data_IF_835874766124
#
_entry.id   IF_835874766124
#
_cell.length_a   1.000
_cell.length_b   1.000
_cell.length_c   1.000
_cell.angle_alpha   90.00
_cell.angle_beta   90.00
_cell.angle_gamma   90.00
#
_symmetry.space_group_name_H-M   'P 1'
#
loop_
_entity.id
_entity.type
_entity.pdbx_description
1 polymer ?
#
# COMPACT_ATOMS: atom_id res chain seq x y z
N UNK A 1 37.21 6.06 11.74
CA UNK A 1 36.64 4.61 12.26
C UNK A 1 35.90 4.42 11.16
N UNK A 2 35.52 3.04 10.47
CA UNK A 2 34.25 3.14 9.77
C UNK A 2 33.12 2.99 10.91
N UNK A 3 31.60 3.35 10.31
CA UNK A 3 30.50 3.04 11.25
C UNK A 3 29.93 1.68 11.02
N UNK A 4 29.82 0.65 12.17
CA UNK A 4 29.42 -0.26 12.38
C UNK A 4 27.61 -0.30 11.64
N UNK A 5 27.16 -0.78 11.23
CA UNK A 5 25.99 -1.03 10.43
C UNK A 5 25.09 -2.04 11.03
N UNK A 6 23.92 -1.28 11.61
CA UNK A 6 22.84 -2.20 12.80
C UNK A 6 21.30 -2.05 12.33
N UNK A 7 20.53 -2.86 13.04
CA UNK A 7 19.46 -2.95 12.63
C UNK A 7 18.98 -2.15 13.53
N UNK A 8 18.08 -1.08 13.51
CA UNK A 8 17.62 -0.23 14.60
C UNK A 8 15.70 -0.78 14.83
N UNK A 9 15.42 -1.09 16.13
CA UNK A 9 14.01 -0.73 16.48
C UNK A 9 13.63 -0.01 17.11
N UNK A 10 12.24 0.49 16.36
CA UNK A 10 11.61 1.31 17.69
C UNK A 10 10.88 0.68 18.95
N UNK A 11 11.22 1.46 20.27
CA UNK A 11 10.83 0.80 21.22
C UNK A 11 9.30 0.40 21.16
N UNK A 12 8.47 1.97 20.91
CA UNK A 12 7.11 2.07 21.32
C UNK A 12 6.18 1.85 19.94
N UNK A 13 6.59 1.74 18.49
CA UNK A 13 5.71 1.19 17.46
C UNK A 13 6.93 -0.47 16.81
N UNK A 14 7.69 -0.88 17.00
CA UNK A 14 8.07 -1.81 16.57
C UNK A 14 8.36 -1.76 15.25
N UNK A 15 8.86 -0.38 14.91
CA UNK A 15 9.17 -0.45 13.42
C UNK A 15 11.08 -0.81 13.39
N UNK A 16 11.27 -1.66 12.28
CA UNK A 16 12.57 -2.13 12.07
C UNK A 16 13.17 -1.11 11.01
N UNK A 17 14.52 -0.62 11.02
CA UNK A 17 15.16 -0.06 10.38
C UNK A 17 16.78 -0.16 10.37
N UNK A 18 17.52 0.12 8.85
CA UNK A 18 18.76 0.28 8.97
C UNK A 18 19.21 1.06 9.53
N UNK A 19 20.63 1.60 10.51
CA UNK A 19 20.84 3.03 10.83
C UNK A 19 22.71 1.90 11.43
N UNK A 20 23.32 3.16 11.98
CA UNK A 20 24.48 3.12 12.27
C UNK A 20 24.66 2.96 14.25
N UNK A 21 25.74 2.61 14.17
CA UNK A 21 25.99 2.46 15.82
C UNK A 21 26.09 3.24 16.21
N UNK A 22 25.74 3.55 17.43
CA UNK A 22 26.12 5.05 18.61
C UNK A 22 25.19 6.01 17.64
N UNK A 23 24.48 6.08 16.74
CA UNK A 23 23.86 7.45 16.10
C UNK A 23 22.41 7.50 16.54
N UNK A 24 22.12 8.53 16.55
CA UNK A 24 20.38 8.62 17.00
C UNK A 24 20.07 8.72 15.90
N UNK A 25 18.44 8.09 15.61
CA UNK A 25 17.42 8.24 14.75
C UNK A 25 16.70 7.69 15.50
N UNK A 26 15.04 8.53 14.52
CA UNK A 26 13.94 9.19 14.86
C UNK A 26 13.13 7.75 14.13
N UNK A 27 12.42 7.34 14.37
CA UNK A 27 11.11 6.65 14.11
C UNK A 27 10.93 7.08 12.93
N UNK A 28 10.29 6.74 11.78
CA UNK A 28 10.07 6.88 10.45
C UNK A 28 8.31 6.69 10.57
N UNK A 29 7.85 6.34 11.64
CA UNK A 29 6.10 6.13 12.27
C UNK A 29 5.64 6.90 13.14
N UNK A 30 6.54 7.35 14.18
CA UNK A 30 6.45 8.03 15.52
C UNK A 30 7.36 8.63 16.18
N UNK A 31 8.52 9.12 15.31
CA UNK A 31 9.25 9.47 15.69
C UNK A 31 10.49 9.99 17.02
N UNK A 32 9.39 8.44 17.89
CA UNK A 32 10.44 7.86 18.65
C UNK A 32 11.84 7.53 18.70
N UNK A 33 12.94 8.08 19.07
CA UNK A 33 14.11 7.12 19.12
C UNK A 33 14.15 5.93 19.27
N UNK A 34 15.04 5.26 18.43
CA UNK A 34 15.31 4.10 18.42
C UNK A 34 15.77 3.22 18.83
N UNK A 35 16.11 2.02 19.90
CA UNK A 35 17.03 1.59 20.14
C UNK A 35 17.66 0.67 19.11
N UNK A 36 19.37 0.44 19.59
CA UNK A 36 19.94 -0.67 18.55
C UNK A 36 19.77 -1.97 19.41
N UNK A 37 19.73 -3.18 18.17
CA UNK A 37 19.94 -3.81 18.35
C UNK A 37 21.59 -4.12 17.98
N UNK A 38 21.36 -5.79 18.53
CA UNK A 38 22.90 -6.50 18.65
C UNK A 38 22.80 -6.78 17.06
N UNK A 39 22.15 -6.81 16.20
CA UNK A 39 22.16 -7.36 14.48
C UNK A 39 22.58 -6.20 13.86
N UNK A 40 23.60 -6.69 12.69
CA UNK A 40 24.47 -6.40 11.68
C UNK A 40 23.17 -6.10 10.24
N UNK A 41 23.60 -5.24 9.28
CA UNK A 41 22.64 -4.83 8.11
C UNK A 41 22.94 -6.34 7.61
N UNK A 42 23.98 -6.90 7.51
CA UNK A 42 24.39 -8.20 6.91
C UNK A 42 23.93 -9.39 7.13
N UNK A 43 23.49 -9.55 8.41
CA UNK A 43 22.89 -10.51 8.89
C UNK A 43 21.03 -10.70 8.64
N UNK A 44 21.14 -9.48 8.83
CA UNK A 44 19.68 -8.60 8.45
C UNK A 44 19.47 -9.44 6.36
N UNK A 45 19.97 -9.14 5.62
CA UNK A 45 20.40 -9.58 4.55
C UNK A 45 20.14 -10.96 3.98
N UNK A 46 21.13 -11.77 4.71
CA UNK A 46 21.01 -13.08 4.80
C UNK A 46 19.41 -13.63 5.28
N UNK A 47 19.09 -13.60 6.06
CA UNK A 47 17.54 -13.39 6.43
C UNK A 47 16.53 -13.14 5.56
N UNK A 48 16.95 -12.02 4.60
CA UNK A 48 16.08 -11.06 3.60
C UNK A 48 16.35 -12.08 2.44
N UNK A 49 17.60 -12.24 2.12
CA UNK A 49 17.42 -12.98 0.79
C UNK A 49 16.95 -14.47 0.81
N UNK A 50 17.21 -15.10 2.35
CA UNK A 50 16.51 -16.30 2.20
C UNK A 50 15.37 -16.85 2.27
N UNK A 51 14.26 -15.87 2.07
CA UNK A 51 12.69 -16.15 1.96
C UNK A 51 12.60 -16.08 0.17
N UNK A 52 11.77 -16.86 -0.08
CA UNK A 52 11.76 -17.04 -1.44
C UNK A 52 11.66 -16.56 -2.54
N UNK A 53 12.03 -17.48 -3.39
CA UNK A 53 11.57 -16.74 -4.94
C UNK A 53 10.09 -15.95 -5.02
N UNK A 54 10.16 -14.77 -5.27
CA UNK A 54 8.77 -14.00 -5.45
C UNK A 54 7.84 -14.39 -6.16
N UNK A 55 8.14 -15.48 -7.21
CA UNK A 55 7.08 -15.94 -7.60
C UNK A 55 6.38 -17.25 -7.53
N UNK A 56 7.37 -17.82 -6.20
CA UNK A 56 6.43 -18.70 -5.72
C UNK A 56 5.43 -18.13 -4.80
N UNK A 57 5.64 -17.22 -4.57
CA UNK A 57 4.85 -16.14 -3.31
C UNK A 57 3.34 -15.34 -4.15
N UNK A 58 3.77 -15.27 -5.29
CA UNK A 58 2.43 -14.63 -5.86
C UNK A 58 1.32 -16.16 -6.43
N UNK A 59 2.12 -16.89 -6.56
CA UNK A 59 0.77 -18.05 -6.34
C UNK A 59 -0.01 -18.22 -5.69
N UNK A 60 0.83 -18.56 -4.21
CA UNK A 60 0.36 -18.67 -2.83
C UNK A 60 -0.81 -17.16 -2.20
N UNK A 61 -0.57 -16.33 -2.90
CA UNK A 61 -1.28 -15.00 -2.70
C UNK A 61 -2.80 -15.53 -3.67
N UNK A 62 -2.72 -15.69 -4.44
CA UNK A 62 -3.70 -15.97 -5.35
C UNK A 62 -4.30 -16.91 -5.19
N UNK A 63 -4.06 -17.81 -4.27
CA UNK A 63 -5.14 -18.89 -3.46
C UNK A 63 -5.73 -18.62 -2.41
N UNK A 64 -5.22 -17.41 -1.94
CA UNK A 64 -6.69 -16.33 -1.09
C UNK A 64 -6.12 -17.03 0.58
N UNK A 65 -5.09 -17.10 1.17
CA UNK A 65 -4.86 -16.69 2.33
C UNK A 65 -3.12 -16.10 2.60
N UNK A 66 -3.17 -14.93 2.47
CA UNK A 66 -2.07 -14.01 2.33
C UNK A 66 -1.66 -13.72 3.53
N UNK A 67 -2.20 -13.47 4.51
CA UNK A 67 -1.99 -13.52 6.55
C UNK A 67 -1.17 -14.67 6.49
N UNK A 68 -1.71 -15.69 6.19
CA UNK A 68 -0.53 -17.09 6.55
C UNK A 68 0.27 -16.71 5.55
N UNK A 69 1.01 -16.54 4.71
CA UNK A 69 1.97 -16.69 3.87
C UNK A 69 3.04 -15.71 4.37
N UNK A 70 2.25 -14.72 4.47
CA UNK A 70 3.35 -13.23 5.21
C UNK A 70 3.67 -13.64 6.67
N UNK A 71 3.06 -14.23 7.53
CA UNK A 71 3.50 -14.70 8.62
C UNK A 71 5.07 -15.77 8.60
N UNK A 72 4.75 -16.30 7.56
CA UNK A 72 5.37 -17.65 7.41
C UNK A 72 6.73 -17.21 6.70
N UNK A 73 6.73 -15.81 6.42
CA UNK A 73 8.17 -15.32 5.91
C UNK A 73 9.30 -15.18 7.28
N UNK A 74 10.12 -15.50 6.87
CA UNK A 74 11.33 -15.51 7.72
C UNK A 74 12.20 -14.24 8.02
N UNK A 75 11.82 -13.74 7.08
CA UNK A 75 11.95 -11.82 7.47
C UNK A 75 11.10 -11.21 8.58
N UNK A 76 9.81 -11.63 8.28
CA UNK A 76 8.47 -11.63 9.57
C UNK A 76 8.88 -12.44 10.86
N UNK A 77 9.34 -13.69 10.68
CA UNK A 77 9.65 -14.13 12.13
C UNK A 77 11.05 -13.72 12.89
N UNK A 78 11.87 -13.11 12.31
CA UNK A 78 12.54 -12.90 12.97
C UNK A 78 12.35 -11.13 12.89
N UNK A 79 11.68 -10.67 12.57
CA UNK A 79 11.27 -9.17 13.12
C UNK A 79 10.26 -9.35 14.64
N UNK A 80 9.54 -10.63 14.41
CA UNK A 80 9.02 -10.59 15.57
C UNK A 80 9.88 -10.86 16.66
N UNK A 81 10.43 -11.75 16.86
CA UNK A 81 11.53 -11.86 17.56
C UNK A 81 12.32 -10.90 18.39
N UNK A 82 12.37 -10.02 17.38
CA UNK A 82 13.24 -8.80 18.27
C UNK A 82 11.86 -7.87 18.60
N UNK A 83 10.48 -7.68 18.20
CA UNK A 83 9.74 -7.16 18.67
C UNK A 83 9.51 -7.70 20.14
N UNK A 84 9.94 -8.75 20.68
CA UNK A 84 9.33 -9.15 21.59
C UNK A 84 10.41 -9.09 23.06
N UNK A 85 11.75 -9.04 22.07
CA UNK A 85 12.86 -8.70 22.93
C UNK A 85 12.70 -7.40 23.73
N UNK A 86 12.55 -6.38 22.65
CA UNK A 86 12.60 -4.60 22.69
C UNK A 86 11.42 -4.12 22.43
N UNK A 87 10.39 -4.55 22.23
CA UNK A 87 9.13 -3.72 21.68
C UNK A 87 7.74 -4.12 23.07
N UNK A 88 7.42 -5.33 23.29
CA UNK A 88 6.63 -5.71 23.86
C UNK A 88 6.29 -5.31 25.61
N UNK A 89 7.77 -5.58 26.23
CA UNK A 89 8.02 -4.56 27.45
C UNK A 89 8.82 -3.75 27.77
N UNK A 90 8.81 -2.97 26.56
CA UNK A 90 9.65 -1.24 26.51
C UNK A 90 8.29 -0.10 27.63
N UNK A 91 8.79 0.39 27.89
CA UNK A 91 7.96 1.38 28.69
C UNK A 91 7.34 2.22 27.84
N UNK A 92 7.99 2.29 26.48
CA UNK A 92 7.48 3.35 25.69
C UNK A 92 6.73 3.11 24.85
N UNK A 93 6.17 1.39 25.09
CA UNK A 93 5.36 0.71 24.10
C UNK A 93 3.63 1.12 23.65
N UNK A 94 3.55 1.29 23.10
CA UNK A 94 1.77 2.17 22.59
C UNK A 94 1.45 0.98 21.50
N UNK A 95 0.18 -0.22 22.02
CA UNK A 95 -0.28 -1.12 21.36
C UNK A 95 -1.29 -0.92 19.99
N UNK A 96 -1.55 0.41 20.22
CA UNK A 96 -2.15 0.88 18.70
C UNK A 96 -1.55 1.19 18.07
N UNK A 97 -0.25 1.93 17.97
CA UNK A 97 0.66 2.14 16.79
C UNK A 97 1.35 0.90 16.57
N UNK A 98 1.73 -0.23 17.24
CA UNK A 98 2.08 -1.44 16.99
C UNK A 98 1.06 -2.24 16.16
N UNK A 99 -0.27 -1.96 16.57
CA UNK A 99 -1.37 -3.06 15.58
C UNK A 99 -1.38 -2.50 14.04
N UNK A 100 -1.11 -0.98 14.34
CA UNK A 100 -1.46 0.06 12.92
C UNK A 100 -0.39 -0.17 12.16
N UNK A 101 0.91 -0.39 12.66
CA UNK A 101 2.23 -1.03 11.75
C UNK A 101 2.43 -2.21 11.28
N UNK A 102 1.35 -3.44 11.94
CA UNK A 102 1.50 -4.83 11.76
C UNK A 102 0.64 -4.52 10.42
N UNK A 103 -0.21 -4.02 10.62
CA UNK A 103 -1.39 -3.78 9.17
C UNK A 103 -0.93 -2.95 8.10
N UNK A 104 -0.16 -1.79 8.70
CA UNK A 104 0.13 -1.44 7.08
C UNK A 104 1.80 -1.94 6.72
N UNK A 105 2.14 -2.59 7.60
CA UNK A 105 3.42 -3.54 6.96
C UNK A 105 2.70 -4.65 5.78
N UNK A 106 1.88 -5.13 6.37
CA UNK A 106 1.33 -6.35 5.75
C UNK A 106 0.52 -5.94 4.37
N UNK A 107 -0.10 -5.09 4.36
CA UNK A 107 -0.67 -3.99 3.18
C UNK A 107 0.51 -3.67 2.19
N UNK A 108 1.24 -3.33 2.61
CA UNK A 108 2.38 -2.66 1.89
C UNK A 108 2.70 -3.85 1.20
N UNK A 109 3.23 -5.13 1.95
CA UNK A 109 3.83 -6.51 1.04
C UNK A 109 2.75 -6.82 0.17
N UNK A 110 1.56 -7.20 0.62
CA UNK A 110 0.46 -7.56 0.04
C UNK A 110 1.01 -6.84 -1.93
N UNK A 111 0.66 -5.28 -1.67
CA UNK A 111 0.54 -4.43 -3.07
C UNK A 111 1.75 -4.58 -3.54
N UNK A 112 3.28 -4.60 -2.84
CA UNK A 112 4.08 -5.05 -3.51
C UNK A 112 4.18 -5.82 -4.45
N UNK A 113 3.51 -7.14 -3.97
CA UNK A 113 3.89 -8.75 -4.59
C UNK A 113 2.72 -8.72 -5.49
N UNK A 114 1.84 -8.03 -5.51
CA UNK A 114 0.43 -7.77 -6.80
C UNK A 114 1.44 -6.60 -7.72
N UNK A 115 1.95 -5.68 -7.27
CA UNK A 115 2.76 -4.83 -8.71
C UNK A 115 3.58 -5.73 -9.21
N UNK A 116 4.55 -6.31 -8.04
CA UNK A 116 5.44 -6.87 -9.04
C UNK A 116 5.03 -8.25 -9.82
N UNK A 117 4.20 -9.11 -9.45
CA UNK A 117 4.25 -10.24 -10.41
C UNK A 117 2.97 -10.46 -10.86
N UNK A 118 2.11 -9.69 -10.29
CA UNK A 118 0.26 -9.93 -10.42
C UNK A 118 0.02 -8.79 -11.54
N UNK A 119 0.06 -8.07 -11.59
CA UNK A 119 0.22 -7.08 -12.93
C UNK A 119 0.08 -7.77 -14.59
N UNK A 120 -0.95 -8.65 -14.49
CA UNK A 120 -1.42 -9.03 -16.11
C UNK A 120 -2.57 -8.01 -16.30
N UNK A 121 -2.31 -6.84 -16.91
CA UNK A 121 -2.97 -6.02 -18.09
C UNK A 121 -4.33 -5.51 -17.19
N UNK A 122 -4.78 -5.83 -16.49
CA UNK A 122 -6.02 -4.76 -15.70
C UNK A 122 -6.10 -4.03 -14.51
N UNK A 123 -5.39 -3.48 -14.42
CA UNK A 123 -5.15 -2.39 -13.20
C UNK A 123 -5.19 -1.24 -13.98
N UNK A 124 -6.83 -1.34 -13.66
CA UNK A 124 -7.11 0.11 -13.16
C UNK A 124 -6.41 0.46 -12.66
N UNK A 125 -5.73 2.09 -12.82
CA UNK A 125 -4.97 2.63 -12.17
C UNK A 125 -5.88 2.79 -10.56
N UNK A 126 -5.21 2.56 -9.44
CA UNK A 126 -5.42 3.03 -8.16
C UNK A 126 -5.40 4.73 -8.70
N UNK A 127 -6.12 5.21 -8.68
CA UNK A 127 -6.45 6.02 -8.45
C UNK A 127 -6.47 6.70 -6.70
N UNK A 128 -5.25 7.08 -6.91
CA UNK A 128 -5.05 8.32 -5.41
C UNK A 128 -6.27 9.22 -5.30
N UNK A 129 -7.21 9.70 -4.25
CA UNK A 129 -8.56 10.51 -4.66
C UNK A 129 -7.95 12.22 -4.99
N UNK A 130 -7.24 11.99 -6.62
CA UNK A 130 -7.28 13.12 -7.51
C UNK A 130 -9.12 13.94 -7.32
N UNK A 131 -9.12 15.22 -6.65
CA UNK A 131 -10.06 15.92 -6.50
C UNK A 131 -10.88 15.38 -7.64
N UNK A 132 -12.33 15.55 -7.64
CA UNK A 132 -13.02 14.78 -8.99
C UNK A 132 -12.81 15.69 -9.94
N UNK A 133 -12.03 15.24 -10.86
CA UNK A 133 -12.37 16.34 -12.28
C UNK A 133 -13.31 16.65 -12.90
N UNK A 134 -14.37 17.69 -12.14
CA UNK A 134 -15.46 18.04 -12.57
C UNK A 134 -15.64 18.07 -14.27
N UNK A 135 -16.48 17.49 -14.59
CA UNK A 135 -16.25 17.68 -16.31
C UNK A 135 -16.84 18.90 -16.44
N UNK A 136 -16.82 19.69 -17.22
CA UNK A 136 -17.00 21.21 -18.16
C UNK A 136 -17.69 20.88 -19.03
N UNK A 137 -18.76 21.70 -19.07
CA UNK A 137 -19.53 21.88 -20.85
C UNK A 137 -18.57 22.46 -21.71
N UNK A 138 -18.02 22.02 -22.49
CA UNK A 138 -17.21 22.53 -23.76
C UNK A 138 -17.79 23.86 -24.66
N UNK A 139 -18.92 23.99 -24.27
CA UNK A 139 -19.54 25.40 -25.06
C UNK A 139 -19.71 26.23 -24.24
N UNK A 140 -20.22 25.94 -22.68
CA UNK A 140 -20.80 27.03 -21.82
C UNK A 140 -19.80 27.23 -20.54
N UNK A 141 -19.17 26.26 -20.33
CA UNK A 141 -18.56 26.14 -19.05
C UNK A 141 -19.05 25.52 -17.84
N UNK A 142 -20.42 25.15 -18.10
CA UNK A 142 -21.21 24.76 -17.05
C UNK A 142 -20.86 23.04 -16.80
N UNK A 143 -21.06 22.76 -15.27
CA UNK A 143 -20.79 21.74 -14.72
C UNK A 143 -22.22 21.23 -14.28
N UNK A 144 -23.66 21.24 -14.68
CA UNK A 144 -24.53 20.38 -14.18
C UNK A 144 -24.68 19.68 -16.00
N UNK A 145 -25.05 18.51 -15.45
CA UNK A 145 -25.78 17.66 -16.56
C UNK A 145 -26.94 16.73 -16.35
N UNK A 146 -27.96 16.60 -16.89
CA UNK A 146 -29.06 15.83 -16.85
C UNK A 146 -28.94 14.76 -17.60
N UNK A 147 -28.79 13.34 -17.63
CA UNK A 147 -28.55 12.41 -18.26
C UNK A 147 -30.16 11.97 -19.05
N UNK A 148 -29.90 12.25 -20.23
CA UNK A 148 -31.28 11.99 -21.45
C UNK A 148 -31.33 10.49 -22.14
N UNK A 149 -32.32 9.59 -21.85
CA UNK A 149 -32.11 8.33 -22.79
C UNK A 149 -32.34 8.37 -24.03
N UNK A 150 -31.42 8.07 -24.86
CA UNK A 150 -31.33 7.87 -26.22
C UNK A 150 -32.46 7.16 -26.96
N UNK A 151 -34.25 7.67 -27.11
CA UNK A 151 -35.12 6.64 -27.77
C UNK A 151 -35.21 5.74 -28.72
N UNK A 152 -34.52 6.81 -29.48
CA UNK A 152 -34.74 5.44 -31.15
C UNK A 152 -33.36 5.75 -31.99
N UNK A 153 -32.86 4.64 -32.37
CA UNK A 153 -31.83 4.61 -32.73
C UNK A 153 -32.71 4.32 -34.79
N UNK A 154 -32.21 5.22 -35.59
CA UNK A 154 -32.89 4.64 -37.00
C UNK A 154 -32.20 3.70 -37.71
N UNK A 155 -30.94 3.18 -37.39
CA UNK A 155 -29.93 2.44 -37.96
C UNK A 155 -30.20 1.42 -37.79
N UNK A 156 -30.70 0.79 -36.02
CA UNK A 156 -30.27 -0.33 -35.92
C UNK A 156 -32.12 -0.99 -35.11
N UNK A 157 -33.16 -0.08 -35.37
CA UNK A 157 -34.37 -0.48 -34.87
C UNK A 157 -34.41 -1.06 -33.52
N UNK A 158 -33.45 -0.87 -32.60
CA UNK A 158 -33.96 -1.46 -31.66
C UNK A 158 -33.54 -0.21 -30.40
N UNK A 159 -34.17 -0.06 -29.17
CA UNK A 159 -34.31 0.82 -27.97
C UNK A 159 -32.62 0.28 -27.26
N UNK A 160 -31.77 1.65 -28.04
CA UNK A 160 -30.37 1.62 -27.28
C UNK A 160 -30.40 1.49 -25.79
N UNK A 161 -30.03 1.13 -24.70
CA UNK A 161 -29.53 1.83 -23.28
C UNK A 161 -28.12 2.80 -23.49
N UNK A 162 -28.40 3.41 -24.66
CA UNK A 162 -27.17 4.54 -24.26
C UNK A 162 -27.77 6.06 -24.25
N UNK A 163 -27.09 6.61 -22.85
CA UNK A 163 -27.65 7.79 -22.13
C UNK A 163 -26.30 9.09 -22.61
N UNK A 164 -26.88 10.07 -23.08
CA UNK A 164 -26.52 11.11 -23.78
C UNK A 164 -26.42 12.54 -22.25
N UNK A 165 -25.44 12.41 -22.20
CA UNK A 165 -25.60 14.01 -20.92
C UNK A 165 -25.79 15.41 -21.67
N UNK A 166 -26.90 15.90 -21.46
CA UNK A 166 -27.28 17.29 -21.53
C UNK A 166 -26.65 18.67 -20.55
N UNK A 167 -26.01 19.59 -21.31
CA UNK A 167 -25.24 20.37 -20.07
C UNK A 167 -27.11 21.11 -19.79
N UNK A 168 -27.11 21.62 -18.33
CA UNK A 168 -28.11 22.56 -17.78
C UNK A 168 -28.08 23.71 -18.41
N UNK A 169 -26.98 24.26 -18.59
CA UNK A 169 -26.98 26.24 -18.78
C UNK A 169 -27.29 26.26 -20.32
N UNK A 170 -27.05 24.99 -21.18
CA UNK A 170 -26.67 25.14 -22.46
C UNK A 170 -27.43 24.41 -23.41
N UNK A 171 -28.12 23.38 -22.83
CA UNK A 171 -28.77 22.13 -23.57
C UNK A 171 -27.95 21.58 -24.38
N UNK A 172 -26.22 21.49 -24.49
CA UNK A 172 -25.83 20.71 -25.24
C UNK A 172 -25.28 19.52 -25.04
N UNK A 173 -24.89 18.81 -26.29
CA UNK A 173 -24.96 17.19 -25.89
C UNK A 173 -23.37 17.31 -25.38
N UNK A 174 -23.06 16.68 -24.31
CA UNK A 174 -21.50 16.30 -24.15
C UNK A 174 -21.42 15.36 -24.13
N UNK A 175 -20.20 14.87 -25.09
CA UNK A 175 -20.04 13.88 -25.71
C UNK A 175 -18.62 12.74 -24.12
#
# INVERSE_FOLDING_TARGET
MSKIEIMKICPKCGKVMYGYKGEERACKVCDTIMAETNFTDDEYEEIRDSDKDFSELAELIDKGDNREVYNNLKEIQWKEMLREQYVINSPEYDEALYRKREQDDFEWWINEIRYLFLNDKDTEAVETPKAPKTKRCPKCGGTQFTPVRRKFSLLTGFATNKIDLICNSCGSKVK
#
